data_IF_196158143445
#
_entry.id   IF_196158143445
#
_cell.length_a   1.000
_cell.length_b   1.000
_cell.length_c   1.000
_cell.angle_alpha   90.00
_cell.angle_beta   90.00
_cell.angle_gamma   90.00
#
_symmetry.space_group_name_H-M   'P 1'
#
loop_
_entity.id
_entity.type
_entity.pdbx_description
1 polymer ?
#
# COMPACT_ATOMS: atom_id res chain seq x y z
N UNK A 1 17.24 -9.39 -2.57
CA UNK A 1 15.72 -9.78 -2.28
C UNK A 1 15.30 -10.34 -1.52
N UNK A 2 14.77 -9.95 -0.52
CA UNK A 2 13.50 -10.95 0.41
C UNK A 2 12.68 -11.95 -0.05
N UNK A 3 12.92 -12.97 -0.21
CA UNK A 3 11.78 -14.11 -0.54
C UNK A 3 10.70 -13.45 0.47
N UNK A 4 9.12 -13.23 -0.88
CA UNK A 4 8.07 -12.87 -0.31
C UNK A 4 7.39 -14.08 0.20
N UNK A 5 6.82 -13.74 1.74
CA UNK A 5 6.42 -14.54 2.83
C UNK A 5 5.92 -14.32 3.92
N UNK A 6 5.33 -14.80 4.77
CA UNK A 6 5.53 -14.81 6.42
C UNK A 6 6.34 -16.07 6.42
N UNK A 7 7.15 -15.85 8.24
CA UNK A 7 7.23 -17.13 8.65
C UNK A 7 6.12 -17.78 9.49
N UNK A 8 6.18 -18.94 10.06
CA UNK A 8 5.34 -19.57 11.11
C UNK A 8 5.17 -18.82 12.42
N UNK A 9 6.19 -17.98 12.87
CA UNK A 9 6.51 -16.75 14.14
C UNK A 9 5.94 -15.71 13.49
N UNK A 10 5.34 -15.16 12.29
CA UNK A 10 5.13 -14.02 12.32
C UNK A 10 3.38 -14.16 11.68
N UNK A 11 3.27 -15.31 10.72
CA UNK A 11 1.92 -16.07 10.85
C UNK A 11 1.31 -15.60 12.34
N UNK A 12 2.42 -16.64 13.65
CA UNK A 12 1.46 -17.06 14.19
C UNK A 12 1.08 -15.57 15.44
N UNK A 13 2.29 -14.57 15.31
CA UNK A 13 1.92 -13.04 15.68
C UNK A 13 0.90 -12.47 15.08
N UNK A 14 0.29 -12.69 13.75
CA UNK A 14 -1.04 -12.11 13.70
C UNK A 14 -2.19 -12.95 13.96
N UNK A 15 -2.01 -14.18 14.22
CA UNK A 15 -3.39 -15.17 14.62
C UNK A 15 -3.46 -14.30 15.96
N UNK A 16 -2.30 -13.85 16.93
CA UNK A 16 -2.89 -13.66 17.96
C UNK A 16 -3.19 -12.11 18.06
N UNK A 17 -2.45 -11.71 17.73
CA UNK A 17 -2.56 -9.63 17.73
C UNK A 17 -3.66 -8.99 16.95
N UNK A 18 -4.19 -9.87 15.54
CA UNK A 18 -4.66 -9.27 14.51
C UNK A 18 -3.88 -8.78 13.78
N UNK A 19 -2.70 -8.63 13.92
CA UNK A 19 -1.89 -7.84 12.92
C UNK A 19 -0.31 -8.21 12.66
N UNK A 20 0.43 -7.61 11.66
CA UNK A 20 2.13 -7.81 11.45
C UNK A 20 2.34 -7.23 10.69
N UNK A 21 3.73 -6.15 10.97
CA UNK A 21 4.47 -5.04 10.65
C UNK A 21 5.45 -5.93 9.55
N UNK A 22 5.05 -5.68 8.24
CA UNK A 22 6.10 -5.50 7.29
C UNK A 22 7.23 -4.84 7.01
N UNK A 23 8.30 -4.23 7.71
CA UNK A 23 9.18 -3.27 7.19
C UNK A 23 9.78 -3.10 5.94
N UNK A 24 10.56 -1.86 5.51
CA UNK A 24 11.00 -1.64 4.29
C UNK A 24 10.35 -2.53 2.83
N UNK A 25 9.00 -2.83 3.31
CA UNK A 25 8.42 -3.82 1.74
C UNK A 25 9.12 -2.64 0.29
N UNK A 26 8.58 -1.60 0.80
CA UNK A 26 9.11 -0.61 -0.75
C UNK A 26 11.06 0.08 -0.45
N UNK A 27 11.37 -0.08 -1.50
CA UNK A 27 12.52 0.52 -1.66
C UNK A 27 12.11 2.06 -2.02
N UNK A 28 13.19 2.89 -1.98
CA UNK A 28 13.42 4.26 -2.17
C UNK A 28 12.62 4.71 -3.69
N UNK A 29 12.51 4.42 -4.85
CA UNK A 29 12.16 4.69 -5.75
C UNK A 29 10.75 4.40 -6.09
N UNK A 30 10.31 2.88 -5.47
CA UNK A 30 8.62 2.38 -5.14
C UNK A 30 8.00 3.89 -4.49
N UNK A 31 8.76 4.34 -3.16
CA UNK A 31 7.71 5.36 -2.59
C UNK A 31 7.93 6.61 -3.08
N UNK A 32 9.07 6.90 -3.75
CA UNK A 32 8.77 8.16 -4.95
C UNK A 32 7.36 8.17 -5.83
N UNK A 33 7.36 6.92 -6.56
CA UNK A 33 5.90 6.69 -7.47
C UNK A 33 4.85 6.40 -7.09
N UNK A 34 4.90 5.68 -5.39
CA UNK A 34 3.57 5.62 -4.58
C UNK A 34 3.26 7.26 -4.53
N UNK A 35 3.93 8.06 -4.20
CA UNK A 35 3.98 9.68 -3.50
C UNK A 35 3.04 10.01 -4.92
N UNK A 36 4.03 9.91 -6.16
CA UNK A 36 4.00 10.79 -6.88
C UNK A 36 2.13 10.67 -7.48
N UNK A 37 1.86 9.21 -7.74
CA UNK A 37 0.54 8.89 -7.79
C UNK A 37 -0.97 9.50 -7.28
N UNK A 38 0.08 9.00 -5.57
CA UNK A 38 -1.04 9.63 -4.33
C UNK A 38 -1.45 10.99 -4.44
N UNK A 39 -0.27 12.29 -4.81
CA UNK A 39 -0.42 13.46 -4.95
C UNK A 39 -1.32 14.06 -6.86
N UNK A 40 -1.10 12.72 -7.16
CA UNK A 40 -2.02 13.27 -8.66
C UNK A 40 -3.15 13.43 -8.52
N UNK A 41 -3.53 11.78 -7.93
CA UNK A 41 -5.30 11.11 -7.60
C UNK A 41 -6.07 12.47 -6.75
N UNK A 42 -5.27 12.86 -5.42
CA UNK A 42 -5.39 14.00 -4.68
C UNK A 42 -5.91 15.16 -5.20
N UNK A 43 -5.27 15.66 -5.49
CA UNK A 43 -5.45 17.07 -6.61
C UNK A 43 -6.01 16.86 -7.66
N UNK A 44 -6.47 15.45 -8.40
CA UNK A 44 -7.60 15.62 -9.76
C UNK A 44 -9.23 16.01 -8.50
N UNK A 45 -9.12 14.96 -7.36
CA UNK A 45 -10.28 14.64 -6.91
C UNK A 45 -10.97 15.64 -5.98
N UNK A 46 -9.85 16.33 -5.21
CA UNK A 46 -10.56 17.25 -4.37
C UNK A 46 -9.73 19.02 -5.16
N UNK A 47 -8.97 18.51 -5.61
CA UNK A 47 -8.50 20.24 -6.73
C UNK A 47 -7.64 20.68 -5.72
N UNK A 48 -7.67 22.15 -5.32
CA UNK A 48 -6.77 22.92 -4.99
C UNK A 48 -7.02 23.10 -3.61
N UNK A 49 -8.21 22.31 -2.76
CA UNK A 49 -8.53 22.47 -1.44
C UNK A 49 -7.70 21.82 -0.51
N UNK A 50 -7.29 22.87 0.12
CA UNK A 50 -6.03 22.60 1.14
C UNK A 50 -6.99 21.61 2.29
N UNK A 51 -6.26 20.74 2.52
CA UNK A 51 -6.81 19.34 3.61
C UNK A 51 -6.73 19.85 4.67
N UNK A 52 -8.02 19.93 5.45
CA UNK A 52 -8.29 20.85 6.83
C UNK A 52 -8.08 19.28 8.20
N UNK A 53 -7.89 18.16 7.80
CA UNK A 53 -8.27 17.09 8.42
C UNK A 53 -10.02 17.24 8.80
N UNK A 54 -10.62 18.04 8.69
CA UNK A 54 -11.89 17.73 9.56
C UNK A 54 -12.86 16.30 9.20
N UNK A 55 -12.39 15.66 7.46
CA UNK A 55 -13.35 14.84 6.76
C UNK A 55 -11.85 14.25 6.21
N UNK A 56 -11.67 12.80 6.32
CA UNK A 56 -10.80 11.54 5.68
C UNK A 56 -10.83 12.10 4.04
N UNK A 57 -9.67 12.32 3.67
CA UNK A 57 -9.32 12.36 1.85
C UNK A 57 -9.27 10.71 1.32
N UNK A 58 -10.18 10.11 0.52
CA UNK A 58 -9.51 8.93 -0.10
C UNK A 58 -9.91 9.53 -1.79
N UNK A 59 -9.51 8.44 -2.39
CA UNK A 59 -9.53 8.56 -4.09
C UNK A 59 -9.19 7.31 -4.07
N UNK A 60 -9.69 6.61 -5.43
CA UNK A 60 -9.38 5.50 -6.11
C UNK A 60 -8.32 5.37 -6.66
N UNK A 61 -7.13 4.17 -6.55
CA UNK A 61 -5.66 3.87 -7.01
C UNK A 61 -5.87 2.58 -7.76
N UNK A 62 -6.88 2.45 -8.35
CA UNK A 62 -6.65 1.47 -9.63
C UNK A 62 -7.22 1.66 -10.85
N UNK A 63 -7.07 2.74 -11.39
CA UNK A 63 -7.29 3.30 -12.66
C UNK A 63 -6.41 2.97 -13.70
N UNK A 64 -5.77 3.69 -14.90
CA UNK A 64 -4.89 3.71 -15.43
C UNK A 64 -3.41 4.62 -15.16
N UNK A 65 -4.12 5.83 -14.49
CA UNK A 65 -4.02 7.01 -13.93
C UNK A 65 -2.52 6.92 -12.50
N UNK A 66 -3.18 5.71 -11.85
CA UNK A 66 -2.42 4.84 -10.92
C UNK A 66 -1.70 3.51 -11.41
N UNK A 67 -1.12 3.21 -11.97
CA UNK A 67 -0.49 2.00 -12.47
C UNK A 67 0.60 0.87 -10.92
N UNK A 68 1.05 1.90 -10.89
CA UNK A 68 1.84 1.24 -9.44
C UNK A 68 0.97 0.88 -8.42
N UNK A 69 0.15 1.46 -7.75
CA UNK A 69 -0.89 0.84 -7.08
C UNK A 69 -1.58 -0.19 -7.40
N UNK A 70 -2.25 0.25 -8.70
CA UNK A 70 -3.24 -1.24 -9.64
C UNK A 70 -2.21 -2.18 -9.17
N UNK A 71 -1.18 -2.34 -9.54
CA UNK A 71 -0.42 -3.32 -9.74
C UNK A 71 0.03 -4.44 -7.92
N UNK A 72 0.00 -3.39 -7.38
CA UNK A 72 0.39 -3.96 -5.64
C UNK A 72 -0.63 -5.45 -5.27
N UNK A 73 -2.23 -5.12 -5.98
CA UNK A 73 -3.07 -6.17 -5.90
C UNK A 73 -2.38 -7.77 -5.96
N UNK A 74 -1.35 -7.60 -7.75
CA UNK A 74 -0.64 -9.11 -8.10
C UNK A 74 0.81 -9.22 -7.44
N UNK A 75 0.87 -7.82 -6.72
CA UNK A 75 2.54 -7.80 -6.33
C UNK A 75 2.77 -9.09 -5.26
N UNK A 76 3.76 -10.24 -5.28
CA UNK A 76 4.22 -11.10 -4.54
C UNK A 76 4.40 -10.78 -3.29
N UNK A 77 5.02 -9.33 -3.19
CA UNK A 77 5.08 -9.21 -1.58
C UNK A 77 4.10 -8.86 -0.66
N UNK A 78 2.69 -8.91 -1.37
CA UNK A 78 1.35 -9.16 -0.86
C UNK A 78 0.64 -9.61 -1.25
N UNK A 79 0.42 -10.28 -2.16
CA UNK A 79 -0.63 -11.83 -2.57
C UNK A 79 0.07 -12.88 -1.71
N UNK A 80 1.25 -13.10 -2.11
CA UNK A 80 1.72 -14.18 -1.14
C UNK A 80 1.65 -14.44 0.63
N UNK A 81 1.68 -13.48 0.82
CA UNK A 81 1.24 -12.87 2.52
C UNK A 81 -0.23 -12.80 2.53
N UNK A 82 -1.41 -12.71 2.04
CA UNK A 82 -2.08 -12.72 1.91
C UNK A 82 -3.09 -13.88 1.90
N UNK A 83 -2.44 -14.64 1.44
CA UNK A 83 -2.62 -16.32 0.73
C UNK A 83 -2.39 -17.29 2.46
N UNK A 84 -1.70 -16.66 2.97
CA UNK A 84 -0.97 -17.61 4.31
C UNK A 84 -1.87 -17.14 5.61
N UNK A 85 -2.47 -15.70 5.74
CA UNK A 85 -2.76 -15.60 6.60
C UNK A 85 -4.91 -15.70 6.07
#
# INVERSE_FOLDING_TARGET
MTQPGLTDAEVSRFKTFGYHVMKQVFRAEERATIRREFDFMLAEQYGPSTYDGSKRHWTMMMDEDTPFFASLLEDPRFLTVARQL
#
